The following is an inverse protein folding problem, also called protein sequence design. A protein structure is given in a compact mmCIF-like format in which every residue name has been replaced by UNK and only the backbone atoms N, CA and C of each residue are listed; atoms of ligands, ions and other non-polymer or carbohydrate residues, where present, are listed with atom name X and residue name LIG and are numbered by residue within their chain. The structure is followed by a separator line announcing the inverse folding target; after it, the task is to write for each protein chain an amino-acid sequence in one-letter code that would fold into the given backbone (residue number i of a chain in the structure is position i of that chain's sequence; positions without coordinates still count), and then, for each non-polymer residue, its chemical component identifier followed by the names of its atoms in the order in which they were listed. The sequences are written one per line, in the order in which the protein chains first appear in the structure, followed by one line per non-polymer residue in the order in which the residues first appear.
data_IF_734151146729
#
_entry.id   IF_734151146729
#
_cell.length_a   1.000
_cell.length_b   1.000
_cell.length_c   1.000
_cell.angle_alpha   90.00
_cell.angle_beta   90.00
_cell.angle_gamma   90.00
#
_symmetry.space_group_name_H-M   'P 1'
#
loop_
_entity.id
_entity.type
_entity.pdbx_description
1 polymer ?
#
# COMPACT_ATOMS: atom_id res chain seq x y z
N UNK A 1 -4.69 -1.15 6.12
CA UNK A 1 -3.94 -2.30 6.58
C UNK A 1 -1.99 -1.81 6.21
N UNK A 2 -2.05 -1.09 5.49
CA UNK A 2 -0.59 -1.20 4.93
C UNK A 2 -0.07 0.06 6.18
N UNK A 3 -0.84 0.77 6.45
CA UNK A 3 -0.11 2.02 7.96
C UNK A 3 -0.01 1.05 9.02
N UNK A 4 -0.44 0.21 9.30
CA UNK A 4 -0.71 -0.74 10.44
C UNK A 4 0.67 -2.10 10.48
N UNK A 5 0.90 -2.22 9.28
CA UNK A 5 2.25 -3.18 8.80
C UNK A 5 3.24 -2.21 8.84
N UNK A 6 3.43 -1.36 8.34
CA UNK A 6 4.43 -0.25 8.34
C UNK A 6 4.61 0.02 10.08
N UNK A 7 3.66 0.33 10.98
CA UNK A 7 4.15 0.45 12.13
C UNK A 7 4.43 -0.46 12.73
N UNK A 8 3.99 -1.52 12.74
CA UNK A 8 4.55 -2.54 13.41
C UNK A 8 6.18 -3.05 12.60
N UNK A 9 6.29 -3.03 11.41
CA UNK A 9 7.25 -2.99 11.16
C UNK A 9 8.65 -2.30 11.76
N UNK A 10 8.29 -0.75 11.58
CA UNK A 10 9.02 0.26 11.98
C UNK A 10 9.43 -0.02 13.70
N UNK A 11 8.43 -0.56 14.22
CA UNK A 11 8.79 -0.81 15.68
C UNK A 11 9.67 -2.13 15.89
N UNK A 12 9.50 -3.42 15.52
CA UNK A 12 10.12 -4.36 15.29
C UNK A 12 11.56 -4.33 14.94
N UNK A 13 11.60 -3.88 13.80
CA UNK A 13 13.19 -3.80 13.09
C UNK A 13 13.54 -2.06 13.13
N UNK A 14 15.17 -1.59 12.82
CA UNK A 14 15.48 -0.42 12.86
C UNK A 14 15.50 -0.25 11.73
N UNK A 15 14.86 -0.26 10.86
CA UNK A 15 15.05 0.05 9.36
C UNK A 15 14.51 1.55 9.02
N UNK A 16 15.12 2.00 7.69
CA UNK A 16 15.14 3.39 7.74
C UNK A 16 13.81 3.32 6.65
N UNK A 17 13.74 2.38 5.64
CA UNK A 17 12.82 2.66 4.62
C UNK A 17 11.94 1.27 4.54
N UNK A 18 10.60 0.79 4.45
CA UNK A 18 10.14 0.08 4.20
C UNK A 18 8.77 0.11 3.03
N UNK A 19 9.74 -0.99 2.22
CA UNK A 19 8.62 -1.02 0.81
C UNK A 19 7.30 -2.17 1.04
N UNK A 20 6.49 -1.97 1.22
CA UNK A 20 5.20 -2.65 1.19
C UNK A 20 4.24 -2.96 -0.02
N UNK A 21 4.15 -4.07 -0.62
CA UNK A 21 3.40 -4.18 -1.81
C UNK A 21 2.15 -5.12 -1.19
N UNK A 22 1.04 -5.15 -1.59
CA UNK A 22 -0.27 -5.56 -1.03
C UNK A 22 -0.82 -6.17 -2.17
N UNK A 23 -1.24 -7.65 -2.38
CA UNK A 23 -2.06 -8.32 -3.69
C UNK A 23 -2.98 -8.48 -3.16
N UNK A 24 -4.21 -8.37 -4.38
CA UNK A 24 -5.66 -8.84 -4.23
C UNK A 24 -5.46 -10.48 -4.93
N UNK A 25 -6.33 -11.71 -4.55
CA UNK A 25 -6.58 -12.67 -5.11
C UNK A 25 -7.80 -12.36 -5.72
N UNK A 26 -7.68 -12.42 -7.41
CA UNK A 26 -9.83 -12.68 -7.55
C UNK A 26 -9.64 -13.60 -8.65
N UNK A 27 -10.88 -14.25 -8.98
CA UNK A 27 -11.09 -15.31 -9.60
C UNK A 27 -11.11 -14.94 -11.45
N UNK A 28 -10.24 -15.24 -12.03
CA UNK A 28 -10.65 -14.43 -13.33
C UNK A 28 -11.87 -15.52 -13.68
N UNK A 29 -12.75 -14.91 -14.35
CA UNK A 29 -14.43 -15.44 -14.29
C UNK A 29 -14.18 -15.81 -16.02
N UNK A 30 -13.31 -15.95 -16.86
CA UNK A 30 -12.97 -16.55 -17.55
C UNK A 30 -11.95 -18.18 -17.57
N UNK A 31 -11.40 -18.12 -17.15
CA UNK A 31 -10.27 -19.15 -16.68
C UNK A 31 -10.33 -19.76 -15.27
N UNK A 32 -11.16 -19.22 -15.07
CA UNK A 32 -11.59 -19.81 -13.15
C UNK A 32 -10.15 -19.79 -12.29
N UNK A 33 -8.95 -19.41 -13.04
CA UNK A 33 -7.40 -19.22 -12.07
C UNK A 33 -7.54 -18.40 -11.16
N UNK A 34 -7.36 -18.55 -9.79
CA UNK A 34 -6.96 -17.53 -9.19
C UNK A 34 -5.42 -16.35 -9.40
N UNK A 35 -6.17 -15.54 -9.91
CA UNK A 35 -4.51 -14.66 -10.21
C UNK A 35 -4.30 -13.74 -8.68
N UNK A 36 -3.05 -12.99 -8.59
CA UNK A 36 -2.87 -12.35 -7.75
C UNK A 36 -2.28 -10.95 -8.30
N UNK A 37 -3.05 -10.07 -8.33
CA UNK A 37 -2.33 -8.58 -8.80
C UNK A 37 -2.17 -7.63 -7.66
N UNK A 38 -0.99 -6.87 -7.64
CA UNK A 38 -0.76 -5.99 -6.97
C UNK A 38 -1.05 -4.91 -6.84
N UNK A 39 -2.19 -4.46 -6.33
CA UNK A 39 -2.91 -3.02 -6.21
C UNK A 39 -2.70 -1.74 -5.02
N UNK A 40 -1.66 -2.16 -4.65
CA UNK A 40 -1.08 -1.05 -4.32
C UNK A 40 0.38 -1.20 -3.61
N UNK A 41 1.97 -0.44 -4.14
CA UNK A 41 2.82 -0.54 -3.58
C UNK A 41 3.27 0.72 -2.79
N UNK A 42 3.62 1.15 -1.66
CA UNK A 42 3.86 1.75 -1.05
C UNK A 42 5.28 1.97 -0.16
N UNK A 43 6.29 2.78 -0.28
CA UNK A 43 7.43 2.87 0.15
C UNK A 43 7.22 4.00 1.34
N UNK A 44 7.25 2.85 2.52
CA UNK A 44 7.03 3.96 3.99
C UNK A 44 8.66 4.55 4.37
N UNK A 45 9.31 5.43 4.29
CA UNK A 45 10.22 5.99 5.28
C UNK A 45 9.56 6.60 6.61
N UNK A 46 10.90 5.89 7.21
CA UNK A 46 10.37 6.51 9.24
C UNK A 46 10.30 7.60 8.92
N UNK A 47 10.88 8.87 9.06
CA UNK A 47 10.68 10.01 8.99
C UNK A 47 9.53 11.06 9.04
N UNK A 48 9.20 10.60 7.68
CA UNK A 48 7.75 11.04 7.25
C UNK A 48 6.42 10.30 7.92
N UNK A 49 6.85 8.36 8.62
CA UNK A 49 5.89 8.07 9.04
C UNK A 49 5.38 8.33 10.25
N UNK A 50 7.16 8.97 11.12
CA UNK A 50 6.84 9.60 12.59
C UNK A 50 6.13 10.83 12.58
N UNK A 51 6.17 11.70 11.21
CA UNK A 51 5.69 13.08 11.02
C UNK A 51 4.54 12.87 11.00
N UNK A 52 3.64 11.82 10.65
CA UNK A 52 1.94 12.01 10.21
C UNK A 52 1.39 11.54 11.60
N UNK A 53 0.07 12.07 11.65
CA UNK A 53 -0.42 11.82 12.43
C UNK A 53 -1.74 10.81 11.88
N UNK A 54 -1.49 9.73 11.80
CA UNK A 54 -2.28 8.80 11.31
C UNK A 54 -3.87 8.70 12.11
N UNK A 55 -4.20 9.46 12.68
CA UNK A 55 -5.45 9.90 13.73
C UNK A 55 -5.99 10.75 13.40
N UNK A 56 -5.71 11.67 13.06
CA UNK A 56 -6.28 12.39 12.30
C UNK A 56 -6.18 12.91 10.39
N UNK A 57 -7.14 12.71 9.79
CA UNK A 57 -7.30 12.80 8.18
C UNK A 57 -7.77 11.51 7.59
N UNK A 58 -7.57 11.57 6.33
CA UNK A 58 -7.89 10.15 5.69
C UNK A 58 -6.65 9.77 5.10
N UNK A 59 -6.48 8.41 5.37
CA UNK A 59 -5.09 7.46 5.15
C UNK A 59 -4.77 8.04 3.57
N UNK A 60 -5.82 8.08 2.54
CA UNK A 60 -5.18 7.86 1.37
C UNK A 60 -4.72 9.39 0.59
N UNK A 61 -5.08 10.56 1.98
CA UNK A 61 -4.19 11.94 1.65
C UNK A 61 -3.47 11.77 2.43
N UNK A 62 -2.74 11.05 2.94
CA UNK A 62 -1.72 10.78 4.29
C UNK A 62 -0.40 10.00 2.60
N UNK A 63 -1.14 9.14 1.89
CA UNK A 63 -0.63 8.26 0.93
C UNK A 63 0.51 9.35 -0.10
N UNK A 64 -0.13 10.06 0.11
CA UNK A 64 0.34 11.01 -1.19
C UNK A 64 2.15 11.78 -0.49
N UNK A 65 1.91 11.68 0.59
CA UNK A 65 2.90 11.81 1.18
C UNK A 65 4.59 10.90 0.78
N UNK A 66 4.01 9.67 0.80
CA UNK A 66 4.70 8.96 0.09
C UNK A 66 4.88 8.47 -0.88
N UNK A 67 5.99 7.70 -1.67
CA UNK A 67 6.09 7.24 -2.44
C UNK A 67 5.33 5.88 -2.97
N UNK A 68 3.92 6.17 -3.55
CA UNK A 68 3.32 5.26 -3.77
C UNK A 68 2.73 4.66 -5.34
N UNK A 69 1.92 3.81 -5.44
CA UNK A 69 1.35 3.81 -6.52
C UNK A 69 0.18 2.69 -6.45
N UNK A 70 -0.56 3.24 -6.75
CA UNK A 70 -2.45 2.81 -6.22
C UNK A 70 -3.17 2.82 -7.78
N UNK A 71 -3.73 2.24 -8.01
CA UNK A 71 -4.99 2.74 -9.16
C UNK A 71 -5.99 2.50 -8.72
N UNK A 72 -6.79 2.99 -8.29
CA UNK A 72 -8.60 2.77 -8.07
C UNK A 72 -9.54 4.00 -8.38
N UNK A 73 -10.60 2.63 -9.19
CA UNK A 73 -11.71 2.96 -10.35
C UNK A 73 -12.70 3.06 -9.65
N UNK A 74 -13.54 3.83 -9.24
CA UNK A 74 -14.67 3.71 -8.65
C UNK A 74 -15.86 2.68 -9.24
N UNK A 75 -15.67 2.52 -10.63
CA UNK A 75 -16.29 1.42 -11.60
C UNK A 75 -15.90 -0.08 -11.65
N UNK A 76 -14.29 -0.12 -11.36
CA UNK A 76 -13.68 -1.35 -11.57
C UNK A 76 -12.76 -1.71 -10.35
N UNK A 77 -12.72 -1.09 -8.89
CA UNK A 77 -11.87 -1.67 -8.06
C UNK A 77 -10.32 -0.94 -7.99
N UNK A 78 -9.91 -2.07 -7.67
CA UNK A 78 -8.21 -2.11 -7.58
C UNK A 78 -7.85 -2.54 -8.84
N UNK A 79 -7.18 -1.52 -9.48
CA UNK A 79 -6.11 -2.23 -10.79
C UNK A 79 -4.73 -2.19 -10.01
N UNK A 80 -4.11 -3.11 -11.27
CA UNK A 80 -2.55 -3.47 -10.95
C UNK A 80 -1.87 -2.69 -11.06
N UNK A 81 -0.88 -2.35 -10.16
CA UNK A 81 -0.03 -1.30 -10.26
C UNK A 81 2.00 -1.72 -10.02
N UNK A 82 2.49 -0.80 -11.04
CA UNK A 82 3.66 -1.20 -10.67
C UNK A 82 4.53 -0.95 -9.19
N UNK A 83 5.39 -1.14 -9.37
CA UNK A 83 6.65 -1.22 -7.57
C UNK A 83 6.50 0.17 -7.99
N UNK A 84 6.23 0.65 -6.11
CA UNK A 84 7.02 1.81 -6.07
C UNK A 84 8.66 1.98 -5.93
N UNK A 85 9.05 2.77 -6.56
CA UNK A 85 10.49 3.42 -7.06
C UNK A 85 11.02 5.13 -6.51
#
# INVERSE_FOLDING_TARGET
IAYRLGKNLFHLLPVADVLLNVYQREVNTHSGVLEQKRILSVLFDRQTFEAIDLAKGHPFDHLQSFKHEVKFVKTRGFGEVPEAQ
#
